data_IF_122041952393
#
_entry.id   IF_122041952393
#
_cell.length_a   1.000
_cell.length_b   1.000
_cell.length_c   1.000
_cell.angle_alpha   90.00
_cell.angle_beta   90.00
_cell.angle_gamma   90.00
#
_symmetry.space_group_name_H-M   'P 1'
#
loop_
_entity.id
_entity.type
_entity.pdbx_description
1 polymer ?
#
# COMPACT_ATOMS: atom_id res chain seq x y z
N UNK A 1 -11.46 -15.99 8.04
CA UNK A 1 -12.23 -14.48 8.08
C UNK A 1 -13.53 -15.00 8.62
N UNK A 2 -14.62 -14.48 9.14
CA UNK A 2 -16.00 -14.54 9.57
C UNK A 2 -16.93 -13.32 8.89
N UNK A 3 -17.78 -13.51 8.18
CA UNK A 3 -18.79 -12.32 7.81
C UNK A 3 -20.51 -12.81 7.27
N UNK A 4 -21.08 -11.81 7.48
CA UNK A 4 -22.87 -12.50 7.18
C UNK A 4 -22.75 -12.26 5.64
N UNK A 5 -23.78 -12.68 5.11
CA UNK A 5 -23.90 -12.63 3.90
C UNK A 5 -24.55 -11.44 3.52
N UNK A 6 -25.21 -10.84 4.29
CA UNK A 6 -25.89 -8.92 4.42
C UNK A 6 -24.31 -8.57 3.78
N UNK A 7 -23.09 -8.43 5.18
CA UNK A 7 -21.61 -7.79 4.59
C UNK A 7 -21.12 -8.59 3.24
N UNK A 8 -21.16 -9.41 2.46
CA UNK A 8 -21.16 -9.97 1.69
C UNK A 8 -21.64 -9.39 -0.24
N UNK A 9 -23.08 -9.52 0.31
CA UNK A 9 -23.56 -8.63 -0.65
C UNK A 9 -23.85 -7.20 -1.06
N UNK A 10 -23.03 -6.13 0.52
CA UNK A 10 -22.58 -5.13 0.48
C UNK A 10 -21.78 -4.73 -0.25
N UNK A 11 -20.47 -5.71 -0.38
CA UNK A 11 -19.27 -5.79 -0.88
C UNK A 11 -19.23 -6.28 -2.38
N UNK A 12 -20.38 -7.28 -2.67
CA UNK A 12 -20.63 -7.46 -4.03
C UNK A 12 -21.36 -6.06 -4.67
N UNK A 13 -22.37 -5.21 -4.20
CA UNK A 13 -23.03 -4.30 -4.84
C UNK A 13 -22.58 -3.10 -4.77
N UNK A 14 -21.64 -3.23 -4.06
CA UNK A 14 -20.36 -1.49 -4.28
C UNK A 14 -19.04 -1.73 -5.18
N UNK A 15 -18.88 -0.52 -5.36
CA UNK A 15 -17.81 0.13 -6.15
C UNK A 15 -16.83 0.06 -5.38
N UNK A 16 -15.41 -0.27 -5.55
CA UNK A 16 -14.41 0.01 -5.15
C UNK A 16 -13.29 0.67 -5.59
N UNK A 17 -12.45 1.24 -5.22
CA UNK A 17 -10.72 1.67 -5.13
C UNK A 17 -9.77 1.06 -4.50
N UNK A 18 -8.88 0.98 -4.66
CA UNK A 18 -7.95 0.55 -3.76
C UNK A 18 -6.48 1.33 -3.77
N UNK A 19 -5.39 1.65 -3.22
CA UNK A 19 -3.99 2.60 -2.94
C UNK A 19 -3.35 1.45 -2.14
N UNK A 20 -2.46 1.33 -3.19
CA UNK A 20 -1.24 0.49 -1.49
C UNK A 20 -0.57 2.39 -1.48
N UNK A 21 -0.77 2.39 0.17
CA UNK A 21 -0.18 3.69 0.75
C UNK A 21 1.48 3.44 1.68
N UNK A 22 1.29 2.56 1.46
CA UNK A 22 2.23 1.98 2.75
C UNK A 22 2.85 0.27 2.87
N UNK A 23 4.04 -0.09 3.44
CA UNK A 23 4.11 -1.59 3.98
C UNK A 23 3.11 -2.30 4.95
N UNK A 24 1.91 -3.21 3.96
CA UNK A 24 1.02 -3.83 4.66
C UNK A 24 -0.29 -2.97 4.81
N UNK A 25 -0.02 -1.65 4.06
CA UNK A 25 -1.36 -1.29 4.11
C UNK A 25 -1.64 -0.40 2.93
N UNK A 26 -3.40 -1.01 3.27
CA UNK A 26 -4.10 -0.56 1.89
C UNK A 26 -5.29 0.33 2.12
N UNK A 27 -5.49 1.75 1.29
CA UNK A 27 -6.17 2.45 1.56
C UNK A 27 -7.49 2.16 0.55
N UNK A 28 -8.26 1.87 0.75
CA UNK A 28 -10.03 1.12 0.36
C UNK A 28 -10.91 2.22 0.04
N UNK A 29 -11.48 2.67 -0.99
CA UNK A 29 -12.45 3.80 -0.96
C UNK A 29 -13.65 3.00 -1.59
N UNK A 30 -14.98 3.29 -0.88
CA UNK A 30 -16.09 3.06 -1.69
C UNK A 30 -16.47 4.12 -2.68
N UNK A 31 -16.48 3.99 -3.93
CA UNK A 31 -16.94 4.72 -5.31
C UNK A 31 -17.74 4.41 -5.36
N UNK A 32 -19.00 3.67 -5.06
CA UNK A 32 -20.70 4.22 -4.97
C UNK A 32 -21.09 5.72 -4.30
N UNK A 33 -20.47 5.94 -3.81
CA UNK A 33 -20.97 7.42 -2.75
C UNK A 33 -20.93 8.35 -3.48
N UNK A 34 -19.72 8.18 -4.94
CA UNK A 34 -19.77 9.10 -6.28
C UNK A 34 -19.22 10.40 -5.56
N UNK A 35 -19.51 11.78 -6.11
CA UNK A 35 -18.60 12.80 -5.90
C UNK A 35 -18.58 12.93 -4.05
N UNK A 36 -18.71 12.18 -2.92
CA UNK A 36 -18.74 11.82 -1.75
C UNK A 36 -17.80 10.46 -1.57
N UNK A 37 -16.94 10.12 -2.15
CA UNK A 37 -16.64 8.91 -2.54
C UNK A 37 -14.82 9.45 -1.64
N UNK A 38 -14.50 10.13 -1.48
CA UNK A 38 -13.70 11.34 -0.33
C UNK A 38 -14.15 10.98 1.07
N UNK A 39 -14.97 11.29 1.27
CA UNK A 39 -15.49 10.98 2.94
C UNK A 39 -15.69 9.20 3.38
N UNK A 40 -15.39 8.71 2.11
CA UNK A 40 -15.95 6.72 2.64
C UNK A 40 -14.50 6.19 1.86
N UNK A 41 -13.39 7.27 2.50
CA UNK A 41 -12.08 6.22 2.41
C UNK A 41 -11.49 5.65 3.72
N UNK A 42 -10.87 4.82 3.92
CA UNK A 42 -10.58 4.06 5.02
C UNK A 42 -9.14 3.87 4.88
N UNK A 43 -8.17 2.88 5.79
CA UNK A 43 -7.29 2.49 5.70
C UNK A 43 -7.53 0.99 6.52
N UNK A 44 -6.92 -0.25 5.75
CA UNK A 44 -7.34 -1.57 5.90
C UNK A 44 -5.40 -2.16 5.94
N UNK A 45 -5.35 -2.50 7.13
CA UNK A 45 -3.98 -3.20 8.04
C UNK A 45 -3.84 -4.52 7.08
N UNK A 46 -2.96 -5.12 6.71
CA UNK A 46 -2.79 -6.61 6.54
C UNK A 46 -1.68 -7.24 6.94
N UNK A 47 -1.61 -8.05 7.48
CA UNK A 47 -0.21 -9.06 7.92
C UNK A 47 0.21 -9.67 7.23
N UNK A 48 1.55 -10.22 7.20
CA UNK A 48 2.65 -10.79 6.89
C UNK A 48 2.02 -11.97 5.86
N UNK A 49 0.58 -12.53 5.85
CA UNK A 49 0.80 -13.72 5.15
C UNK A 49 -0.58 -12.88 4.33
N UNK A 50 -0.71 -11.94 4.04
CA UNK A 50 -1.83 -10.70 3.28
C UNK A 50 -3.22 -11.12 3.66
N UNK A 51 -3.23 -11.15 5.30
CA UNK A 51 -5.04 -11.69 5.49
C UNK A 51 -5.17 -9.71 6.16
N UNK A 52 -5.96 -9.09 5.54
CA UNK A 52 -6.84 -8.05 6.42
C UNK A 52 -6.90 -8.51 8.00
N UNK A 53 -6.48 -7.58 9.03
CA UNK A 53 -6.19 -7.49 10.40
C UNK A 53 -6.82 -6.78 11.02
N UNK A 54 -6.84 -5.32 10.34
CA UNK A 54 -7.74 -4.58 11.16
C UNK A 54 -8.14 -3.49 10.08
N UNK A 55 -9.40 -2.41 10.36
CA UNK A 55 -9.88 -0.89 9.63
C UNK A 55 -9.88 0.05 10.19
N UNK A 56 -9.43 1.69 9.30
CA UNK A 56 -9.83 2.30 10.29
C UNK A 56 -11.17 2.85 10.33
N UNK A 57 -12.48 2.17 9.79
CA UNK A 57 -13.44 2.58 9.80
C UNK A 57 -14.49 2.40 11.35
N UNK A 58 -15.00 3.61 11.72
CA UNK A 58 -16.00 3.46 12.92
C UNK A 58 -16.62 2.14 13.36
N UNK A 59 -16.94 1.34 12.39
CA UNK A 59 -17.22 0.39 12.30
C UNK A 59 -16.85 -1.11 12.77
N UNK A 60 -15.41 -0.60 12.40
CA UNK A 60 -14.34 -1.61 13.19
C UNK A 60 -14.26 -1.64 14.92
N UNK A 61 -14.14 -0.62 15.14
CA UNK A 61 -14.08 -0.63 16.87
C UNK A 61 -15.35 -1.02 17.27
N UNK A 62 -16.72 -0.65 16.56
CA UNK A 62 -17.41 -1.21 17.57
C UNK A 62 -18.38 -2.44 16.97
N UNK A 63 -18.14 -2.92 16.13
CA UNK A 63 -18.78 -4.13 15.61
C UNK A 63 -18.17 -5.74 15.33
N UNK A 64 -17.14 -5.23 14.69
CA UNK A 64 -16.16 -5.89 14.28
C UNK A 64 -15.03 -7.24 15.04
N UNK A 65 -14.27 -5.89 15.39
CA UNK A 65 -12.34 -6.45 16.14
C UNK A 65 -13.37 -7.16 17.97
N UNK A 66 -14.49 -7.07 18.44
CA UNK A 66 -14.80 -7.78 20.18
C UNK A 66 -15.86 -8.42 19.32
N UNK A 67 -16.07 -9.08 17.85
CA UNK A 67 -16.79 -10.19 17.72
C UNK A 67 -16.13 -11.16 16.83
N UNK A 68 -14.61 -11.05 16.67
CA UNK A 68 -14.24 -11.86 15.63
C UNK A 68 -14.31 -11.55 14.25
N UNK A 69 -15.38 -10.81 13.85
CA UNK A 69 -16.21 -10.16 12.71
C UNK A 69 -15.51 -9.46 11.71
N UNK A 70 -15.74 -9.63 10.17
CA UNK A 70 -14.71 -9.08 9.40
C UNK A 70 -15.65 -7.69 8.87
N UNK A 71 -15.41 -6.69 8.68
CA UNK A 71 -16.41 -5.60 8.16
C UNK A 71 -16.26 -5.00 6.74
N UNK A 72 -17.06 -5.06 6.12
CA UNK A 72 -17.51 -4.27 4.71
C UNK A 72 -15.85 -4.27 3.57
N UNK A 73 -15.15 -3.35 4.47
CA UNK A 73 -14.06 -2.85 3.71
C UNK A 73 -12.48 -3.78 3.46
N UNK A 74 -12.66 -4.66 4.47
CA UNK A 74 -11.82 -5.44 4.71
C UNK A 74 -12.13 -6.85 4.07
N UNK A 75 -13.32 -7.17 3.98
CA UNK A 75 -13.95 -8.28 3.19
C UNK A 75 -13.87 -7.86 1.88
N UNK A 76 -13.96 -6.26 1.48
CA UNK A 76 -13.69 -5.69 -0.29
C UNK A 76 -12.36 -5.58 -0.43
N UNK A 77 -11.01 -5.38 0.20
CA UNK A 77 -9.69 -5.65 -0.07
C UNK A 77 -9.77 -7.27 -0.28
N UNK A 78 -9.99 -8.09 0.64
CA UNK A 78 -10.10 -9.78 0.20
C UNK A 78 -10.49 -10.25 -1.03
N UNK A 79 -12.11 -9.65 -1.36
CA UNK A 79 -12.55 -10.54 -2.13
C UNK A 79 -12.59 -9.56 -3.82
N UNK A 80 -12.55 -8.48 -3.73
CA UNK A 80 -12.33 -7.80 -4.79
C UNK A 80 -10.82 -6.85 -5.22
N UNK A 81 -10.46 -6.68 -3.78
CA UNK A 81 -9.02 -6.59 -4.19
C UNK A 81 -7.84 -7.79 -4.75
N UNK A 82 -8.58 -8.74 -3.91
CA UNK A 82 -8.16 -10.27 -4.06
C UNK A 82 -6.50 -10.47 -3.77
N UNK A 83 -5.88 -11.14 -4.49
CA UNK A 83 -4.39 -11.16 -4.13
C UNK A 83 -3.38 -10.55 -4.87
N UNK A 84 -3.91 -9.86 -5.88
CA UNK A 84 -3.01 -8.77 -6.64
C UNK A 84 -2.95 -7.50 -5.47
N UNK A 85 -3.68 -7.23 -5.05
CA UNK A 85 -3.86 -5.91 -4.02
C UNK A 85 -3.18 -6.42 -2.52
N UNK A 86 -3.33 -7.78 -1.97
CA UNK A 86 -2.88 -7.79 -1.38
C UNK A 86 -1.29 -8.25 -1.19
N UNK A 87 -0.98 -9.02 -2.32
CA UNK A 87 0.52 -8.85 -2.16
C UNK A 87 1.26 -7.76 -2.76
N UNK A 88 0.34 -6.95 -3.64
CA UNK A 88 1.33 -5.53 -3.84
C UNK A 88 1.34 -4.97 -1.93
N UNK A 89 0.56 -5.11 -1.42
CA UNK A 89 1.21 -4.42 -0.02
C UNK A 89 1.90 -5.17 0.79
N UNK A 90 2.29 -6.61 0.91
CA UNK A 90 3.10 -7.28 1.35
C UNK A 90 4.87 -7.02 0.75
N UNK A 91 4.76 -6.70 -0.53
CA UNK A 91 5.74 -6.63 -1.89
C UNK A 91 5.96 -4.92 -1.64
N UNK A 92 5.18 -4.19 -0.65
CA UNK A 92 5.65 -2.78 -0.71
C UNK A 92 6.72 -2.13 -0.45
N UNK A 93 7.83 -1.88 -1.25
CA UNK A 93 9.06 -1.55 -1.51
C UNK A 93 9.14 -0.05 -1.45
N UNK A 94 9.17 0.99 -0.10
CA UNK A 94 9.31 1.98 0.05
C UNK A 94 10.35 2.57 -0.40
N UNK A 95 10.08 3.03 -2.01
CA UNK A 95 10.97 3.70 -2.63
C UNK A 95 12.33 3.07 -2.80
N UNK A 96 13.01 2.61 -3.72
CA UNK A 96 14.12 2.65 -4.05
C UNK A 96 14.84 3.52 -3.64
N UNK A 97 15.89 3.33 -2.46
CA UNK A 97 16.69 4.38 -2.31
C UNK A 97 17.06 5.14 -3.56
N UNK A 98 17.35 6.39 -3.54
CA UNK A 98 17.97 7.24 -4.95
C UNK A 98 18.97 6.21 -5.58
N UNK A 99 18.91 5.74 -6.42
CA UNK A 99 19.71 4.90 -7.49
C UNK A 99 20.86 5.66 -7.96
N UNK A 100 21.83 6.33 -7.37
CA UNK A 100 23.02 7.14 -8.42
C UNK A 100 22.96 6.84 -9.13
N UNK A 101 22.48 7.26 -10.76
CA UNK A 101 22.98 6.87 -12.05
C UNK A 101 24.45 6.97 -12.33
N UNK A 102 25.21 6.10 -12.27
CA UNK A 102 26.22 6.44 -12.35
C UNK A 102 26.99 7.72 -13.70
N UNK A 103 26.33 7.49 -14.79
CA UNK A 103 25.77 8.93 -15.62
C UNK A 103 27.73 8.74 -16.26
N UNK A 104 28.35 7.58 -16.15
CA UNK A 104 29.96 7.76 -16.59
C UNK A 104 30.72 9.13 -15.88
N UNK A 105 31.67 8.63 -15.86
CA UNK A 105 32.84 9.53 -15.07
C UNK A 105 33.97 9.77 -16.33
N UNK A 106 34.43 10.99 -17.43
CA UNK A 106 35.18 10.75 -18.06
C UNK A 106 36.75 10.51 -17.83
N UNK A 107 36.86 10.70 -16.62
CA UNK A 107 37.96 10.60 -15.48
C UNK A 107 37.94 9.25 -15.11
N UNK A 108 37.48 7.95 -15.77
CA UNK A 108 37.91 6.99 -15.35
C UNK A 108 38.98 6.04 -15.78
N UNK A 109 39.97 6.73 -16.26
CA UNK A 109 41.52 6.44 -16.58
C UNK A 109 42.61 6.84 -15.79
N UNK A 110 41.98 7.59 -14.13
CA UNK A 110 42.79 8.26 -13.23
C UNK A 110 42.45 7.78 -12.02
N UNK A 111 42.97 7.71 -11.02
CA UNK A 111 43.57 7.37 -9.70
C UNK A 111 42.44 8.49 -8.69
N UNK A 112 42.37 9.42 -9.38
CA UNK A 112 41.89 10.76 -8.95
C UNK A 112 40.82 11.27 -9.60
N UNK A 113 39.51 11.56 -9.13
CA UNK A 113 38.15 11.99 -9.71
C UNK A 113 38.73 13.65 -9.99
N UNK A 114 37.94 13.27 -11.04
CA UNK A 114 37.55 14.90 -11.86
C UNK A 114 36.50 15.88 -10.67
N UNK A 115 36.68 16.74 -10.56
CA UNK A 115 36.47 18.06 -9.48
C UNK A 115 34.92 17.64 -9.21
N UNK A 116 34.10 17.57 -10.42
CA UNK A 116 32.54 17.32 -10.90
C UNK A 116 31.95 16.39 -10.33
N UNK A 117 32.96 15.06 -10.66
CA UNK A 117 32.31 13.86 -9.97
C UNK A 117 32.76 13.71 -8.59
N UNK A 118 33.92 14.27 -8.08
CA UNK A 118 34.05 14.34 -6.45
C UNK A 118 32.77 15.39 -5.91
N UNK A 119 32.57 16.29 -6.45
CA UNK A 119 31.54 17.83 -5.90
C UNK A 119 30.00 16.95 -6.04
N UNK A 120 30.09 16.12 -6.98
CA UNK A 120 28.68 15.49 -7.33
C UNK A 120 28.52 13.94 -6.21
N UNK A 121 29.47 13.78 -5.67
CA UNK A 121 30.04 12.30 -4.85
C UNK A 121 29.18 11.44 -5.83
N UNK A 122 30.11 11.09 -7.02
CA UNK A 122 29.81 10.28 -8.24
C UNK A 122 30.87 9.36 -7.91
N UNK A 123 32.05 9.80 -7.68
CA UNK A 123 33.50 9.31 -7.03
C UNK A 123 33.98 9.74 -5.79
N UNK A 124 34.82 8.90 -4.66
CA UNK A 124 35.37 9.22 -3.98
C UNK A 124 36.91 9.79 -3.85
N UNK A 125 37.52 10.23 -2.93
CA UNK A 125 39.36 10.35 -3.28
C UNK A 125 39.46 8.79 -2.37
N UNK A 126 40.71 8.63 -3.32
CA UNK A 126 41.46 7.40 -2.37
C UNK A 126 42.26 7.98 -1.15
#
# INVERSE_FOLDING_TARGET
MNFDTKTAKRVAWSEWEFTIVGPFEIEVCNASYGFKKRDHVYRVMIDEQGEPVSCTCKGFKHYHGPNDRVGKHMLAVAAVGGPTVLNAAVDFDPAPAPVKADGGCECDGHEFPCFECYRSGRRELP
#
